data_IF_827085146807
#
_entry.id   IF_827085146807
#
_cell.length_a   1.000
_cell.length_b   1.000
_cell.length_c   1.000
_cell.angle_alpha   90.00
_cell.angle_beta   90.00
_cell.angle_gamma   90.00
#
_symmetry.space_group_name_H-M   'P 1'
#
loop_
_entity.id
_entity.type
_entity.pdbx_description
1 polymer ?
#
# COMPACT_ATOMS: atom_id res chain seq x y z
N UNK A 1 1.23 1.30 -21.84
CA UNK A 1 1.55 0.52 -23.32
C UNK A 1 3.55 -0.01 -23.55
N UNK A 2 4.18 1.36 -23.32
CA UNK A 2 5.87 1.34 -23.44
C UNK A 2 6.19 -0.04 -22.71
N UNK A 3 5.88 -0.68 -21.96
CA UNK A 3 6.37 -1.89 -21.04
C UNK A 3 5.92 -3.17 -22.25
N UNK A 4 5.24 -3.15 -23.38
CA UNK A 4 5.18 -4.03 -24.00
C UNK A 4 5.65 -4.42 -25.24
N UNK A 5 6.15 -3.18 -25.76
CA UNK A 5 7.18 -2.81 -26.75
C UNK A 5 8.59 -3.61 -26.64
N UNK A 6 8.99 -3.99 -25.88
CA UNK A 6 10.77 -4.39 -25.81
C UNK A 6 10.87 -5.90 -26.02
N UNK A 7 12.23 -5.81 -26.50
CA UNK A 7 12.45 -7.66 -26.92
C UNK A 7 13.24 -8.04 -25.98
N UNK A 8 14.33 -7.32 -24.88
CA UNK A 8 14.68 -7.95 -23.96
C UNK A 8 13.92 -8.10 -22.50
N UNK A 9 14.40 -9.47 -22.13
CA UNK A 9 13.87 -9.71 -20.65
C UNK A 9 13.73 -8.99 -19.41
N UNK A 10 14.77 -8.01 -19.32
CA UNK A 10 14.86 -7.09 -18.78
C UNK A 10 14.39 -5.16 -18.84
N UNK A 11 13.89 -5.43 -20.47
CA UNK A 11 13.41 -4.30 -20.56
C UNK A 11 11.81 -4.15 -20.73
N UNK A 12 11.56 -5.31 -20.44
CA UNK A 12 9.70 -5.62 -20.69
C UNK A 12 8.76 -4.74 -21.48
N UNK A 13 9.82 -4.53 -22.80
CA UNK A 13 9.08 -3.28 -23.84
C UNK A 13 9.38 -1.71 -23.71
N UNK A 14 10.14 -2.06 -22.36
CA UNK A 14 10.31 -0.21 -22.66
C UNK A 14 11.28 0.32 -23.56
N UNK A 15 10.90 1.04 -24.35
CA UNK A 15 11.60 1.74 -25.42
C UNK A 15 12.63 3.35 -24.47
N UNK A 16 13.50 2.92 -24.17
CA UNK A 16 14.61 3.79 -23.20
C UNK A 16 15.07 5.02 -24.46
N UNK A 17 15.55 5.79 -23.69
CA UNK A 17 15.87 6.78 -24.53
C UNK A 17 16.85 6.77 -25.58
N UNK A 18 16.68 6.92 -26.87
CA UNK A 18 17.47 7.23 -27.81
C UNK A 18 18.21 8.40 -28.05
N UNK A 19 20.26 7.54 -27.59
CA UNK A 19 21.30 8.30 -28.03
C UNK A 19 21.50 8.72 -29.67
N UNK A 20 20.73 9.93 -29.73
CA UNK A 20 21.10 10.00 -31.30
C UNK A 20 22.32 9.96 -31.41
N UNK A 21 23.66 10.31 -30.58
CA UNK A 21 25.03 10.49 -30.74
C UNK A 21 25.93 9.28 -30.81
N UNK A 22 25.65 8.10 -30.17
CA UNK A 22 25.56 6.28 -30.60
C UNK A 22 25.18 6.03 -31.69
N UNK A 23 23.63 6.62 -31.80
CA UNK A 23 22.25 6.00 -33.04
C UNK A 23 22.43 4.61 -32.56
N UNK A 24 21.86 4.17 -30.86
CA UNK A 24 21.43 3.01 -30.21
C UNK A 24 20.66 3.86 -29.12
N UNK A 25 19.79 3.11 -28.56
CA UNK A 25 18.60 2.81 -28.25
C UNK A 25 18.96 2.45 -26.25
N UNK A 26 19.19 2.69 -25.41
CA UNK A 26 19.63 1.90 -23.99
C UNK A 26 18.22 1.07 -23.78
N UNK A 27 18.62 -0.30 -24.46
CA UNK A 27 17.94 -1.56 -24.12
C UNK A 27 17.50 -1.62 -22.96
N UNK A 28 18.64 -2.07 -21.70
CA UNK A 28 19.09 -2.58 -20.83
C UNK A 28 18.03 -1.84 -19.45
N UNK A 29 18.19 -0.02 -19.34
CA UNK A 29 18.21 0.93 -18.47
C UNK A 29 16.59 0.19 -17.58
N UNK A 30 17.70 -0.69 -16.16
CA UNK A 30 16.66 -1.20 -15.76
C UNK A 30 15.89 -0.54 -14.72
N UNK A 31 16.54 0.95 -14.64
CA UNK A 31 15.84 1.88 -13.27
C UNK A 31 14.11 1.78 -13.52
N UNK A 32 13.53 2.19 -14.88
CA UNK A 32 11.93 2.40 -14.66
C UNK A 32 11.33 1.17 -14.19
N UNK A 33 11.82 -0.18 -14.49
CA UNK A 33 11.13 -1.77 -13.75
C UNK A 33 11.43 -1.36 -12.51
N UNK A 34 12.54 -0.97 -12.16
CA UNK A 34 12.79 -1.04 -10.44
C UNK A 34 11.55 0.18 -9.82
N UNK A 35 11.84 1.13 -10.61
CA UNK A 35 10.91 2.19 -10.22
C UNK A 35 9.23 1.79 -10.22
N UNK A 36 8.64 1.36 -11.28
CA UNK A 36 7.56 0.47 -10.90
C UNK A 36 7.62 -0.68 -10.03
N UNK A 37 8.45 -0.95 -10.12
CA UNK A 37 8.11 -2.27 -8.70
C UNK A 37 8.14 -1.81 -7.72
N UNK A 38 8.74 -0.53 -7.41
CA UNK A 38 8.64 0.31 -6.08
C UNK A 38 7.09 0.97 -5.75
N UNK A 39 6.96 1.50 -6.81
CA UNK A 39 5.65 2.23 -6.55
C UNK A 39 4.46 1.31 -6.58
N UNK A 40 4.92 -0.19 -6.84
CA UNK A 40 3.84 -1.05 -6.42
C UNK A 40 3.87 -1.55 -5.52
N UNK A 41 4.61 -1.85 -4.74
CA UNK A 41 4.99 -2.31 -3.35
C UNK A 41 4.78 -1.38 -2.66
N UNK A 42 5.61 -0.10 -2.56
CA UNK A 42 5.72 1.22 -1.34
C UNK A 42 4.30 1.72 -1.39
N UNK A 43 4.08 2.07 -2.52
CA UNK A 43 2.88 2.95 -2.93
C UNK A 43 1.90 2.38 -2.85
N UNK A 44 1.48 1.61 -3.94
CA UNK A 44 0.24 0.77 -3.15
C UNK A 44 -0.50 0.25 -2.66
N UNK A 45 0.71 -0.71 -2.41
CA UNK A 45 0.55 -1.86 -1.26
C UNK A 45 0.95 -1.37 0.22
N UNK A 46 2.01 0.18 -0.02
CA UNK A 46 2.52 0.30 1.22
C UNK A 46 3.44 -0.39 2.33
N UNK A 47 4.02 -1.17 1.25
CA UNK A 47 5.30 -2.54 1.81
C UNK A 47 6.32 -1.73 2.45
N UNK A 48 6.94 -1.33 3.47
CA UNK A 48 8.61 -0.32 3.77
C UNK A 48 8.58 -1.50 5.02
N UNK A 49 9.48 -1.83 4.63
CA UNK A 49 10.52 -2.60 6.04
C UNK A 49 11.79 -1.62 5.98
N UNK A 50 12.04 -1.71 7.47
CA UNK A 50 13.15 -0.81 8.23
C UNK A 50 13.66 -2.19 9.15
N UNK A 51 14.80 -2.80 8.00
CA UNK A 51 15.42 -3.79 8.76
C UNK A 51 16.19 -3.04 10.31
N UNK A 52 16.70 -2.12 10.03
CA UNK A 52 17.62 -1.14 11.29
C UNK A 52 16.73 -1.11 12.71
N UNK A 53 15.97 -0.71 12.48
CA UNK A 53 14.51 -0.97 13.78
C UNK A 53 13.61 -2.02 13.88
N UNK A 54 14.03 -3.28 13.19
CA UNK A 54 13.25 -4.38 13.54
C UNK A 54 11.90 -4.61 12.88
N UNK A 55 11.45 -3.27 11.95
CA UNK A 55 10.29 -3.25 12.02
C UNK A 55 9.82 -3.41 10.54
N UNK A 56 8.19 -3.90 10.02
CA UNK A 56 7.64 -3.70 9.12
C UNK A 56 6.36 -2.77 8.86
N UNK A 57 6.54 -2.07 8.16
CA UNK A 57 5.68 -0.84 8.27
C UNK A 57 4.61 -1.32 7.24
N UNK A 58 3.64 -1.16 7.19
CA UNK A 58 2.53 -2.01 5.80
C UNK A 58 1.45 -0.33 6.04
N UNK A 59 1.51 0.22 4.84
CA UNK A 59 0.70 1.29 5.18
C UNK A 59 -0.22 1.62 3.29
N UNK A 60 -1.15 0.72 3.36
CA UNK A 60 -1.93 0.31 1.72
C UNK A 60 -2.43 1.56 1.45
N UNK A 61 -2.67 2.31 0.30
CA UNK A 61 -2.85 3.21 -0.32
C UNK A 61 -3.84 3.02 -1.07
N UNK A 62 -5.02 2.14 -1.23
CA UNK A 62 -5.66 1.22 -1.84
C UNK A 62 -6.52 2.19 -2.54
N UNK A 63 -7.37 1.85 -3.54
CA UNK A 63 -8.25 2.60 -4.37
C UNK A 63 -9.84 2.07 -3.42
N UNK A 64 -10.45 3.35 -3.39
CA UNK A 64 -11.71 3.32 -2.20
C UNK A 64 -12.70 2.29 -3.23
N UNK A 65 -12.76 2.24 -4.26
CA UNK A 65 -12.94 1.27 -5.49
C UNK A 65 -13.45 0.01 -5.19
N UNK A 66 -11.90 -0.61 -4.65
CA UNK A 66 -11.36 -1.82 -4.74
C UNK A 66 -12.21 -2.73 -3.78
N UNK A 67 -12.87 -3.53 -3.82
CA UNK A 67 -13.39 -4.64 -3.06
C UNK A 67 -11.96 -5.59 -2.38
N UNK A 68 -11.10 -5.86 -2.72
CA UNK A 68 -10.25 -6.70 -2.57
C UNK A 68 -8.79 -6.29 -3.43
N UNK A 69 -7.73 -6.63 -2.28
CA UNK A 69 -6.60 -6.61 -3.53
C UNK A 69 -5.73 -7.89 -2.85
N UNK A 70 -4.87 -8.45 -3.31
CA UNK A 70 -3.75 -8.96 -3.31
C UNK A 70 -2.45 -8.91 -3.73
N UNK A 71 -1.22 -9.21 -2.71
CA UNK A 71 -0.32 -9.49 -3.02
C UNK A 71 0.76 -10.10 -2.46
N UNK A 72 1.42 -11.17 -3.33
CA UNK A 72 2.04 -12.46 -2.56
C UNK A 72 3.33 -12.07 -3.30
N UNK A 73 4.70 -12.38 -2.21
CA UNK A 73 5.77 -12.89 -2.70
C UNK A 73 6.83 -13.60 -1.44
N UNK A 74 7.83 -13.93 -1.97
CA UNK A 74 8.60 -14.92 -1.31
C UNK A 74 8.58 -14.27 0.08
N UNK A 75 9.02 -13.19 -0.05
CA UNK A 75 8.96 -12.19 1.70
C UNK A 75 7.71 -11.72 2.33
N UNK A 76 6.76 -11.75 1.68
CA UNK A 76 5.58 -11.26 2.06
C UNK A 76 4.05 -11.79 1.29
N UNK A 77 3.22 -11.95 1.95
CA UNK A 77 1.99 -12.25 1.46
C UNK A 77 0.89 -10.81 1.91
N UNK A 78 0.07 -10.10 1.58
CA UNK A 78 -0.95 -9.35 1.57
C UNK A 78 -2.09 -9.64 0.97
N UNK A 79 -3.20 -9.40 1.92
CA UNK A 79 -4.74 -9.55 1.71
C UNK A 79 -5.50 -8.78 1.87
N UNK A 80 -6.47 -8.04 1.43
CA UNK A 80 -7.04 -7.14 1.58
C UNK A 80 -8.72 -7.36 1.20
N UNK A 81 -9.55 -7.37 2.18
CA UNK A 81 -11.26 -7.20 1.59
C UNK A 81 -12.18 -6.39 2.58
N UNK A 82 -12.48 -5.68 1.54
CA UNK A 82 -14.05 -5.38 2.04
C UNK A 82 -14.97 -6.39 1.95
N UNK A 83 -15.44 -6.09 3.32
CA UNK A 83 -16.71 -7.30 3.80
C UNK A 83 -17.78 -7.03 3.26
N UNK A 84 -18.65 -8.13 2.98
CA UNK A 84 -20.18 -8.47 2.45
C UNK A 84 -20.87 -7.31 3.33
N UNK A 85 -20.66 -7.29 4.75
CA UNK A 85 -21.35 -5.88 5.27
C UNK A 85 -20.74 -4.69 5.47
N UNK A 86 -21.76 -3.63 5.04
CA UNK A 86 -21.34 -2.19 4.88
C UNK A 86 -20.30 -2.15 6.53
N UNK A 87 -19.17 -1.23 5.72
CA UNK A 87 -18.53 -0.84 7.14
C UNK A 87 -17.45 -2.10 7.46
N UNK A 88 -17.28 -2.75 7.41
CA UNK A 88 -16.19 -4.36 7.31
C UNK A 88 -14.93 -4.38 6.48
N UNK A 89 -13.83 -3.79 6.91
CA UNK A 89 -12.78 -4.00 6.20
C UNK A 89 -11.32 -5.09 6.97
N UNK A 90 -11.39 -5.78 6.29
CA UNK A 90 -10.04 -6.94 6.99
C UNK A 90 -8.80 -6.70 6.21
N UNK A 91 -7.63 -7.31 6.94
CA UNK A 91 -5.80 -6.93 6.05
C UNK A 91 -5.20 -8.58 7.14
N UNK A 92 -4.74 -9.13 5.77
CA UNK A 92 -4.07 -10.20 6.68
C UNK A 92 -2.86 -10.10 5.90
N UNK A 93 -2.00 -10.47 6.85
CA UNK A 93 -0.01 -9.80 6.53
C UNK A 93 0.55 -10.91 7.08
N UNK A 94 0.95 -12.03 5.97
CA UNK A 94 1.94 -12.98 6.72
C UNK A 94 3.65 -12.30 5.97
N UNK A 95 4.68 -12.01 6.92
CA UNK A 95 5.95 -11.76 6.47
C UNK A 95 7.10 -13.06 6.96
N UNK A 96 8.14 -12.81 5.93
CA UNK A 96 9.19 -13.97 6.23
C UNK A 96 10.67 -13.38 6.21
N UNK A 97 10.16 -11.84 6.44
CA UNK A 97 11.73 -11.29 6.85
C UNK A 97 12.29 -11.90 8.22
N UNK A 98 14.01 -12.25 8.44
CA UNK A 98 13.96 -12.56 9.35
C UNK A 98 14.06 -11.63 10.40
N UNK A 99 14.69 -10.38 9.99
CA UNK A 99 14.96 -9.35 11.64
C UNK A 99 13.90 -8.31 11.82
N UNK A 100 12.36 -8.46 11.06
CA UNK A 100 11.25 -7.97 11.81
C UNK A 100 10.85 -9.01 12.78
N UNK A 101 10.70 -7.80 13.90
CA UNK A 101 9.91 -8.61 15.34
C UNK A 101 9.16 -7.25 15.54
N UNK A 102 8.43 -6.17 14.55
CA UNK A 102 7.29 -5.20 14.62
C UNK A 102 6.72 -5.19 13.49
N UNK A 103 5.55 -5.21 13.55
CA UNK A 103 4.37 -5.24 12.85
C UNK A 103 3.63 -3.55 13.15
N UNK A 104 4.18 -2.77 11.97
CA UNK A 104 3.20 -1.60 12.33
C UNK A 104 2.40 -1.29 11.20
N UNK A 105 1.24 -1.19 11.59
CA UNK A 105 -0.26 -1.18 10.19
C UNK A 105 -0.74 0.08 10.32
N UNK A 106 -0.84 0.89 9.08
CA UNK A 106 -1.41 2.41 9.35
C UNK A 106 -2.95 2.13 8.10
N UNK A 107 -4.10 2.25 8.61
CA UNK A 107 -5.36 1.93 7.65
C UNK A 107 -5.66 3.34 7.36
N UNK A 108 -5.76 3.96 6.05
CA UNK A 108 -6.83 5.10 6.03
C UNK A 108 -8.81 4.70 6.66
N UNK A 109 -8.40 6.00 7.73
CA UNK A 109 -10.41 5.41 8.16
C UNK A 109 -11.36 5.47 6.89
N UNK A 110 -12.03 4.96 7.26
CA UNK A 110 -13.54 4.79 6.12
C UNK A 110 -14.53 5.39 6.57
N UNK A 111 -14.65 5.37 8.03
CA UNK A 111 -15.30 6.16 8.77
C UNK A 111 -15.40 6.96 9.67
N UNK A 112 -16.01 7.96 10.47
CA UNK A 112 -15.30 8.87 11.19
C UNK A 112 -15.35 7.85 12.37
N UNK A 113 -15.89 6.70 12.70
CA UNK A 113 -15.51 6.04 13.92
C UNK A 113 -14.83 4.48 13.85
N UNK A 114 -14.30 4.16 14.60
CA UNK A 114 -14.32 2.66 14.66
C UNK A 114 -14.76 2.37 15.92
N UNK A 115 -16.00 0.91 15.47
CA UNK A 115 -16.47 0.92 16.33
C UNK A 115 -15.87 -0.76 16.88
N UNK A 116 -15.16 -1.49 16.42
CA UNK A 116 -14.56 -2.58 17.03
C UNK A 116 -13.29 -2.29 15.89
N UNK A 117 -11.76 -2.99 16.38
CA UNK A 117 -10.75 -3.27 15.79
C UNK A 117 -10.23 -4.57 16.96
N UNK A 118 -9.73 -5.60 15.74
CA UNK A 118 -8.96 -7.08 16.24
C UNK A 118 -8.34 -7.56 15.47
N UNK A 119 -7.45 -8.17 16.05
CA UNK A 119 -6.10 -8.64 15.84
C UNK A 119 -6.27 -10.05 16.15
N UNK A 120 -6.09 -11.06 15.14
CA UNK A 120 -6.13 -12.15 15.39
C UNK A 120 -7.27 -12.81 16.22
N UNK A 121 -8.80 -12.09 15.78
CA UNK A 121 -9.74 -11.91 16.81
C UNK A 121 -9.95 -11.78 18.24
N UNK A 122 -8.31 -11.16 18.68
CA UNK A 122 -8.46 -10.11 20.08
C UNK A 122 -8.63 -8.98 19.80
N UNK A 123 -9.05 -8.11 20.91
CA UNK A 123 -9.34 -6.72 20.73
C UNK A 123 -8.29 -6.12 21.04
N UNK A 124 -7.83 -5.20 20.07
CA UNK A 124 -6.43 -4.43 19.80
C UNK A 124 -7.01 -2.66 19.83
N UNK A 125 -6.07 -2.22 20.35
CA UNK A 125 -5.71 -0.76 20.52
C UNK A 125 -4.97 -0.28 19.59
N UNK A 126 -5.38 1.15 19.40
CA UNK A 126 -4.64 1.83 17.83
C UNK A 126 -5.02 3.31 17.97
N UNK A 127 -4.42 3.79 17.44
CA UNK A 127 -3.54 5.30 17.18
C UNK A 127 -3.92 6.04 16.40
N UNK A 128 -4.20 7.45 16.83
CA UNK A 128 -4.36 8.15 15.37
C UNK A 128 -2.58 8.76 14.75
N UNK A 129 -2.41 8.48 13.79
CA UNK A 129 -1.37 8.93 12.73
C UNK A 129 -1.31 10.17 12.85
N UNK A 130 -0.59 11.32 13.29
CA UNK A 130 0.14 12.66 13.40
C UNK A 130 0.13 13.12 12.03
N UNK A 131 -0.94 13.84 11.85
CA UNK A 131 -0.20 14.85 10.42
C UNK A 131 -0.50 14.02 8.82
N UNK A 132 -1.60 13.26 9.52
CA UNK A 132 -2.22 12.52 7.81
C UNK A 132 -2.65 13.47 7.23
N UNK A 133 -2.64 13.15 5.67
CA UNK A 133 -2.65 13.93 5.01
C UNK A 133 -3.97 13.35 4.24
N UNK A 134 -4.63 14.54 4.13
CA UNK A 134 -6.58 13.99 3.08
C UNK A 134 -7.10 12.98 3.81
N UNK A 135 -6.94 12.07 4.61
CA UNK A 135 -7.83 11.48 5.83
C UNK A 135 -6.90 10.61 7.14
N UNK A 136 -7.80 10.76 8.41
CA UNK A 136 -7.52 10.27 8.96
C UNK A 136 -6.73 8.73 8.63
N UNK A 137 -5.56 8.39 9.65
CA UNK A 137 -4.91 7.14 9.63
C UNK A 137 -4.82 6.30 11.04
N UNK A 138 -5.16 5.04 11.10
CA UNK A 138 -5.21 4.59 12.16
C UNK A 138 -3.71 3.63 12.55
N UNK A 139 -3.21 4.17 13.61
CA UNK A 139 -1.93 3.00 13.95
C UNK A 139 -2.43 2.45 14.46
N UNK A 140 -1.92 0.83 14.26
CA UNK A 140 -1.79 -0.39 15.05
C UNK A 140 -0.65 -0.61 15.22
N UNK A 141 0.30 -1.36 16.46
CA UNK A 141 1.79 -1.58 16.60
C UNK A 141 1.34 -2.94 17.36
N UNK A 142 1.87 -4.06 17.33
CA UNK A 142 2.03 -5.56 16.79
C UNK A 142 3.28 -6.42 17.04
N UNK A 143 3.93 -6.92 17.65
CA UNK A 143 4.72 -8.24 18.23
C UNK A 143 4.72 -8.81 16.65
N UNK A 144 5.71 -9.69 15.91
CA UNK A 144 5.29 -10.32 14.50
C UNK A 144 6.70 -11.17 14.84
N UNK A 145 6.33 -12.48 14.19
CA UNK A 145 7.35 -13.37 14.04
C UNK A 145 7.48 -13.76 12.45
N UNK A 146 8.60 -14.22 11.90
CA UNK A 146 8.74 -14.43 10.52
C UNK A 146 7.72 -16.01 10.71
N UNK A 147 6.76 -15.69 9.20
CA UNK A 147 6.30 -16.88 8.94
C UNK A 147 4.76 -16.64 10.06
N UNK A 148 4.69 -16.00 10.74
CA UNK A 148 3.13 -15.64 11.27
C UNK A 148 2.36 -14.70 10.93
N UNK A 149 1.11 -15.16 10.64
CA UNK A 149 -0.36 -14.29 10.39
C UNK A 149 -0.39 -13.58 11.26
N UNK A 150 -1.19 -12.21 10.68
CA UNK A 150 -1.39 -11.26 11.69
C UNK A 150 -2.42 -10.80 10.60
N UNK A 151 -4.03 -11.32 11.18
CA UNK A 151 -5.02 -11.12 10.97
C UNK A 151 -5.77 -9.56 11.23
N UNK A 152 -6.29 -9.15 10.66
CA UNK A 152 -6.70 -7.40 10.98
C UNK A 152 -7.97 -7.54 10.80
N UNK A 153 -9.18 -6.92 11.43
CA UNK A 153 -10.19 -6.73 11.17
C UNK A 153 -10.62 -5.52 12.14
N UNK A 154 -11.50 -4.53 11.13
CA UNK A 154 -11.80 -3.43 11.50
C UNK A 154 -13.62 -3.24 11.07
N UNK A 155 -14.40 -2.75 12.06
CA UNK A 155 -15.93 -2.68 12.08
C UNK A 155 -15.55 -0.82 12.33
N UNK A 156 -16.31 -0.48 10.89
CA UNK A 156 -16.22 1.15 10.99
C UNK A 156 -17.24 1.40 10.82
N UNK A 157 -17.73 2.35 11.98
CA UNK A 157 -18.81 2.81 12.68
C UNK A 157 -19.29 4.39 12.12
N UNK A 158 -20.35 5.09 12.40
CA UNK A 158 -20.37 6.92 11.74
C UNK A 158 -20.74 6.83 10.76
N UNK A 159 -20.28 8.10 10.73
CA UNK A 159 -20.27 9.03 8.89
C UNK A 159 -19.33 8.55 7.94
N UNK A 160 -19.98 8.38 6.38
CA UNK A 160 -18.41 8.14 5.99
C UNK A 160 -18.22 9.42 5.63
N UNK A 161 -16.73 9.21 5.44
CA UNK A 161 -16.13 10.17 4.81
C UNK A 161 -16.66 10.82 2.96
N UNK A 162 -17.14 11.91 3.13
CA UNK A 162 -16.95 12.66 1.65
C UNK A 162 -15.87 13.03 1.02
N UNK A 163 -15.57 12.20 -0.35
CA UNK A 163 -14.59 12.65 -1.31
C UNK A 163 -14.59 14.22 -1.00
N UNK A 164 -13.46 15.16 -1.03
CA UNK A 164 -13.72 16.62 -1.01
C UNK A 164 -13.96 16.57 -2.48
N UNK A 165 -14.92 17.34 -2.69
CA UNK A 165 -16.07 17.86 -4.21
C UNK A 165 -14.92 18.08 -4.74
N UNK A 166 -14.82 17.73 -6.37
CA UNK A 166 -13.81 17.71 -7.03
C UNK A 166 -13.67 19.02 -7.17
N UNK A 167 -12.61 19.92 -7.25
CA UNK A 167 -12.28 21.40 -8.02
C UNK A 167 -12.88 21.68 -9.09
N UNK A 168 -13.78 22.20 -9.78
CA UNK A 168 -14.20 22.34 -11.15
C UNK A 168 -12.97 22.63 -11.78
N UNK A 169 -12.49 21.98 -13.04
CA UNK A 169 -11.88 21.94 -13.86
C UNK A 169 -11.82 23.45 -14.22
N UNK A 170 -12.14 24.28 -14.19
CA UNK A 170 -11.85 25.65 -14.40
C UNK A 170 -11.38 26.77 -13.22
N UNK A 171 -11.15 26.05 -12.21
CA UNK A 171 -10.26 27.18 -11.59
C UNK A 171 -9.02 27.20 -11.49
N UNK A 172 -9.03 28.41 -11.95
CA UNK A 172 -7.46 28.52 -12.83
C UNK A 172 -7.14 29.01 -11.57
N UNK A 173 -6.16 29.06 -10.99
CA UNK A 173 -5.65 29.41 -9.41
C UNK A 173 -4.32 31.03 -10.04
N UNK A 174 -4.72 31.93 -9.65
CA UNK A 174 -3.94 33.28 -10.06
C UNK A 174 -2.61 32.95 -8.88
N UNK A 175 -2.03 33.14 -9.67
CA UNK A 175 -0.61 33.46 -8.98
C UNK A 175 -0.13 34.65 -8.03
#
# INVERSE_FOLDING_TARGET
DGMYLGESPANFGQISFYDAARGECYRDFGDPIGVASRVLIQGLYGILPDAMNERLLVKPGLPSAWPSASLHTPDIDFDFQRGDKEGVTSYVVTHRLPAVRTLELQFPAQRSKVAKLTINGKPATWTLVEKSITRPMLSVVVPASSGEETDVRIEWGGEEFSSPASVPANVIYAE
#
